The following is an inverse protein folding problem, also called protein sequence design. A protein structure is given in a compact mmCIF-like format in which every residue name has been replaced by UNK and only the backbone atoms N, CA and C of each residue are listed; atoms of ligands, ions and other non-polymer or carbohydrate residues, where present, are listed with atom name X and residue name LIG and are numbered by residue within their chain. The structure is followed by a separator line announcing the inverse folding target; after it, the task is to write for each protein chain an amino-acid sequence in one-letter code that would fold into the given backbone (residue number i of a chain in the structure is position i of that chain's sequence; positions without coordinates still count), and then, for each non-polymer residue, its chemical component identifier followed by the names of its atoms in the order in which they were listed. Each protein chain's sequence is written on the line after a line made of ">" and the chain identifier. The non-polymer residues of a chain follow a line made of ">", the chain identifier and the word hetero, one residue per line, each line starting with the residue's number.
data_IF_492712463064
#
_entry.id   IF_492712463064
#
_cell.length_a   1.000
_cell.length_b   1.000
_cell.length_c   1.000
_cell.angle_alpha   90.00
_cell.angle_beta   90.00
_cell.angle_gamma   90.00
#
_symmetry.space_group_name_H-M   'P 1'
#
loop_
_entity.id
_entity.type
_entity.pdbx_description
1 polymer ?
#
# COMPACT_ATOMS: atom_id res chain seq x y z
N UNK A 1 -27.05 3.84 8.54
CA UNK A 1 -27.00 4.84 7.39
C UNK A 1 -26.60 4.52 5.98
N UNK A 2 -27.28 5.25 4.93
CA UNK A 2 -27.04 4.73 4.33
C UNK A 2 -26.08 5.79 3.36
N UNK A 3 -25.22 5.47 2.35
CA UNK A 3 -24.71 6.53 1.53
C UNK A 3 -25.50 6.72 0.27
N UNK A 4 -25.70 8.29 0.22
CA UNK A 4 -26.63 8.32 -1.11
C UNK A 4 -25.90 7.95 -2.49
N UNK A 5 -24.41 8.26 -2.43
CA UNK A 5 -23.77 7.67 -3.54
C UNK A 5 -23.45 6.05 -3.99
N UNK A 6 -24.30 5.73 -5.03
CA UNK A 6 -23.65 3.72 -5.20
C UNK A 6 -22.26 3.88 -5.81
N UNK A 7 -21.62 3.16 -5.66
CA UNK A 7 -19.81 3.34 -5.80
C UNK A 7 -20.37 1.98 -6.98
N UNK A 8 -19.20 1.70 -8.17
CA UNK A 8 -19.06 0.42 -8.89
C UNK A 8 -18.09 -0.28 -8.30
N UNK A 9 -17.22 0.43 -7.56
CA UNK A 9 -16.31 -0.66 -7.03
C UNK A 9 -15.81 0.24 -5.52
N UNK A 10 -15.53 -0.58 -4.33
CA UNK A 10 -14.92 -0.10 -3.17
C UNK A 10 -13.70 -0.77 -3.03
N UNK A 11 -12.59 -0.08 -2.68
CA UNK A 11 -11.43 -0.49 -2.51
C UNK A 11 -11.18 -0.08 -0.86
N UNK A 12 -10.69 -1.61 0.12
CA UNK A 12 -10.85 -1.35 1.26
C UNK A 12 -9.05 -1.20 1.95
N UNK A 13 -8.58 -0.01 1.95
CA UNK A 13 -7.32 0.14 2.67
C UNK A 13 -6.33 0.65 1.59
N UNK A 14 -5.60 2.36 1.42
CA UNK A 14 -4.98 3.00 0.79
C UNK A 14 -3.50 2.59 0.33
N UNK A 15 -3.24 0.89 0.81
CA UNK A 15 -1.96 0.93 0.63
C UNK A 15 -1.65 0.92 -0.25
N UNK A 16 0.30 0.13 -0.87
CA UNK A 16 0.51 0.24 -2.16
C UNK A 16 -0.64 -0.68 -3.23
N UNK A 17 -0.57 -1.46 -2.78
CA UNK A 17 -2.00 -2.49 -3.48
C UNK A 17 -3.30 -1.50 -3.78
N UNK A 18 -3.83 -1.01 -2.98
CA UNK A 18 -5.09 -0.21 -2.79
C UNK A 18 -4.97 0.94 -4.06
N UNK A 19 -3.63 1.54 -3.65
CA UNK A 19 -3.72 2.69 -4.59
C UNK A 19 -3.73 2.37 -6.18
N UNK A 20 -2.92 1.00 -6.13
CA UNK A 20 -3.01 0.13 -7.90
C UNK A 20 -4.29 -0.21 -8.19
N UNK A 21 -5.07 -0.64 -7.40
CA UNK A 21 -6.49 -0.80 -7.61
C UNK A 21 -7.63 0.01 -7.88
N UNK A 22 -7.49 1.65 -6.57
CA UNK A 22 -8.37 2.21 -6.88
C UNK A 22 -8.11 2.82 -8.09
N UNK A 23 -6.68 3.39 -8.75
CA UNK A 23 -6.34 4.09 -10.02
C UNK A 23 -6.84 3.30 -11.08
N UNK A 24 -6.65 1.91 -10.73
CA UNK A 24 -7.20 1.28 -12.39
C UNK A 24 -8.35 0.91 -12.21
N UNK A 25 -9.18 0.52 -11.05
CA UNK A 25 -10.72 0.91 -11.47
C UNK A 25 -11.63 2.32 -12.05
N UNK A 26 -10.68 3.52 -11.60
CA UNK A 26 -11.39 4.66 -11.81
C UNK A 26 -10.55 5.30 -13.22
N UNK A 27 -9.68 4.41 -13.41
CA UNK A 27 -9.38 4.69 -15.12
C UNK A 27 -9.81 4.17 -15.83
N UNK A 28 -10.23 2.69 -16.01
CA UNK A 28 -11.29 1.83 -16.48
C UNK A 28 -12.61 2.33 -16.56
N UNK A 29 -13.08 3.50 -16.06
CA UNK A 29 -14.07 4.41 -16.35
C UNK A 29 -15.20 3.89 -14.66
N UNK A 30 -14.80 2.91 -13.83
CA UNK A 30 -16.03 2.59 -12.72
C UNK A 30 -15.44 4.25 -11.88
N UNK A 31 -17.07 3.72 -11.32
CA UNK A 31 -17.09 4.83 -10.14
C UNK A 31 -16.57 4.04 -9.29
N UNK A 32 -15.45 4.54 -8.05
CA UNK A 32 -14.51 3.88 -7.57
C UNK A 32 -14.51 4.63 -6.10
N UNK A 33 -14.62 4.04 -5.11
CA UNK A 33 -14.38 4.72 -3.47
C UNK A 33 -13.39 4.11 -3.01
N UNK A 34 -12.52 5.22 -2.62
CA UNK A 34 -11.20 4.52 -1.69
C UNK A 34 -11.59 4.71 -0.05
N UNK A 35 -11.61 3.58 0.91
CA UNK A 35 -11.55 3.87 1.93
C UNK A 35 -10.40 3.84 2.90
N UNK A 36 -10.33 4.16 3.67
CA UNK A 36 -8.86 4.23 4.36
C UNK A 36 -8.82 4.63 5.64
N UNK A 37 -8.08 3.86 6.76
CA UNK A 37 -7.82 4.63 7.91
C UNK A 37 -7.70 5.95 8.07
N UNK A 38 -6.50 6.68 7.30
CA UNK A 38 -5.68 8.01 7.21
C UNK A 38 -5.33 8.18 6.23
N UNK A 39 -5.65 9.30 5.48
CA UNK A 39 -5.82 9.74 4.06
C UNK A 39 -4.20 10.49 4.40
N UNK A 40 -3.61 10.86 5.34
CA UNK A 40 -1.90 11.24 5.37
C UNK A 40 -1.17 9.83 5.21
N UNK A 41 -1.69 8.75 5.30
CA UNK A 41 -0.75 7.78 5.47
C UNK A 41 -0.51 6.87 3.65
N UNK A 42 -1.62 7.43 2.60
CA UNK A 42 -1.79 7.03 1.50
C UNK A 42 -0.15 6.71 0.61
N UNK A 43 0.37 5.97 0.09
CA UNK A 43 1.63 5.51 -0.05
C UNK A 43 2.81 5.40 0.77
N UNK A 44 2.44 5.62 2.20
CA UNK A 44 3.06 5.18 2.85
C UNK A 44 4.25 4.07 2.80
N UNK A 45 5.13 4.24 3.19
CA UNK A 45 6.74 3.14 3.03
C UNK A 45 6.81 2.38 4.57
N UNK A 46 6.57 1.70 4.80
CA UNK A 46 6.44 1.12 6.78
C UNK A 46 7.67 0.39 6.91
N UNK A 47 8.02 0.05 5.49
CA UNK A 47 9.43 -0.63 6.11
C UNK A 47 10.75 -0.37 5.29
N UNK A 48 11.15 -1.38 3.80
CA UNK A 48 12.57 -0.31 3.24
C UNK A 48 12.12 1.27 2.46
N UNK A 49 12.96 1.72 2.58
CA UNK A 49 12.92 3.01 2.06
C UNK A 49 12.98 3.08 0.71
N UNK A 50 13.43 1.66 -0.48
CA UNK A 50 12.88 1.73 -1.72
C UNK A 50 12.01 0.57 -2.52
N UNK A 51 12.09 1.07 -3.57
CA UNK A 51 11.46 0.11 -4.53
C UNK A 51 12.30 -0.66 -5.94
N UNK A 52 11.93 -1.47 -6.09
CA UNK A 52 12.84 -2.52 -7.46
C UNK A 52 13.39 -3.49 -6.77
N UNK A 53 14.77 -3.59 -6.87
CA UNK A 53 15.98 -4.91 -6.63
C UNK A 53 15.06 -6.07 -7.56
N UNK A 54 16.09 -7.31 -7.16
CA UNK A 54 15.73 -8.64 -7.83
C UNK A 54 14.41 -9.14 -7.89
N UNK A 55 14.00 -9.04 -8.73
CA UNK A 55 12.16 -9.54 -8.67
C UNK A 55 11.47 -8.97 -8.95
N UNK A 56 11.89 -7.65 -7.95
CA UNK A 56 10.60 -6.44 -7.77
C UNK A 56 10.95 -5.42 -8.83
N UNK A 57 11.54 -5.56 -9.44
CA UNK A 57 11.98 -4.29 -10.60
C UNK A 57 10.99 -4.50 -11.59
N UNK A 58 11.14 -5.93 -12.10
CA UNK A 58 10.49 -6.83 -13.03
C UNK A 58 9.10 -6.31 -12.87
N UNK A 59 8.24 -6.78 -11.96
CA UNK A 59 6.47 -6.41 -11.58
C UNK A 59 6.68 -4.56 -11.06
N UNK A 60 7.85 -4.00 -11.01
CA UNK A 60 7.38 -2.41 -10.86
C UNK A 60 7.25 -2.27 -12.83
N UNK A 61 8.16 -2.36 -13.66
CA UNK A 61 8.19 -2.20 -14.78
C UNK A 61 6.97 -2.91 -15.40
N UNK A 62 6.56 -3.54 -15.21
CA UNK A 62 5.02 -4.62 -15.92
C UNK A 62 4.21 -3.50 -15.48
N UNK A 63 3.96 -2.69 -13.77
CA UNK A 63 3.20 -1.60 -13.49
C UNK A 63 2.61 -0.74 -14.10
N UNK A 64 4.05 -0.23 -14.37
CA UNK A 64 3.91 0.80 -14.85
C UNK A 64 3.89 0.55 -16.77
N UNK A 65 4.13 -0.40 -17.53
CA UNK A 65 3.56 -0.63 -18.64
C UNK A 65 2.35 -0.88 -18.38
N UNK A 66 1.04 -1.18 -17.73
CA UNK A 66 -0.07 -1.78 -17.38
C UNK A 66 -0.72 -0.06 -16.76
N UNK A 67 -0.10 1.25 -17.18
CA UNK A 67 -0.11 2.36 -16.41
C UNK A 67 -0.56 2.99 -14.91
N UNK A 68 -0.04 2.01 -13.99
CA UNK A 68 0.38 1.60 -12.64
C UNK A 68 0.82 3.28 -11.98
N UNK A 69 1.30 3.92 -11.21
CA UNK A 69 1.60 4.84 -10.19
C UNK A 69 2.85 4.33 -9.58
N UNK A 70 2.97 3.13 -9.24
CA UNK A 70 4.28 2.85 -8.57
C UNK A 70 5.56 3.53 -9.03
N UNK A 71 5.91 2.82 -10.49
CA UNK A 71 7.01 3.43 -10.62
C UNK A 71 7.35 4.87 -11.35
N UNK A 72 6.38 5.84 -11.48
CA UNK A 72 5.96 7.41 -11.74
C UNK A 72 6.45 7.99 -10.41
N UNK A 73 5.68 7.56 -9.39
CA UNK A 73 5.91 8.07 -7.94
C UNK A 73 7.51 7.74 -7.15
N UNK A 74 8.15 6.54 -8.32
CA UNK A 74 9.58 5.99 -7.61
C UNK A 74 10.86 7.17 -7.93
N UNK A 75 9.99 7.53 -9.68
CA UNK A 75 10.97 8.57 -10.37
C UNK A 75 10.83 10.17 -9.43
N UNK A 76 10.04 10.18 -9.51
CA UNK A 76 9.49 11.79 -8.56
C UNK A 76 10.25 11.58 -7.38
N UNK A 77 10.08 10.56 -6.38
CA UNK A 77 10.62 10.60 -5.04
C UNK A 77 12.07 9.89 -4.76
N UNK A 78 12.69 9.43 -5.98
CA UNK A 78 14.56 8.63 -6.03
C UNK A 78 15.34 9.70 -5.41
N UNK A 79 15.99 8.94 -4.65
CA UNK A 79 16.98 9.58 -4.18
C UNK A 79 18.25 9.11 -4.49
N UNK A 80 18.09 7.68 -5.00
CA UNK A 80 19.44 6.68 -5.36
C UNK A 80 19.03 5.69 -6.25
N UNK A 81 19.50 5.59 -7.92
CA UNK A 81 19.52 4.49 -8.59
C UNK A 81 20.58 3.62 -8.86
N UNK A 82 20.33 2.74 -8.72
CA UNK A 82 21.05 1.46 -9.53
C UNK A 82 20.90 0.56 -10.06
N UNK A 83 21.61 -0.24 -11.11
CA UNK A 83 21.05 -1.67 -11.58
C UNK A 83 21.93 -2.51 -10.95
N UNK A 84 21.08 -3.65 -10.62
CA UNK A 84 21.69 -4.67 -9.58
C UNK A 84 21.69 -5.75 -10.65
N UNK A 85 23.19 -6.82 -11.00
CA UNK A 85 23.57 -7.68 -11.45
C UNK A 85 23.79 -7.13 -12.93
N UNK A 86 24.36 -5.48 -13.15
CA UNK A 86 25.19 -4.88 -14.32
C UNK A 86 26.00 -5.24 -14.74
N UNK A 87 26.87 -6.56 -14.46
CA UNK A 87 27.79 -7.34 -15.23
C UNK A 87 27.39 -8.35 -15.83
N UNK A 88 25.81 -8.85 -15.68
CA UNK A 88 25.52 -10.12 -15.72
C UNK A 88 24.46 -9.97 -17.09
N UNK A 89 24.08 -10.63 -17.95
CA UNK A 89 23.34 -10.56 -18.83
C UNK A 89 21.65 -9.63 -18.80
N UNK A 90 21.09 -9.10 -19.55
CA UNK A 90 19.90 -8.45 -19.73
C UNK A 90 18.63 -8.83 -18.77
N UNK A 91 18.84 -10.53 -19.09
CA UNK A 91 17.38 -11.09 -18.79
C UNK A 91 17.66 -11.02 -17.31
N UNK A 92 18.78 -10.64 -16.01
CA UNK A 92 19.10 -11.06 -14.38
C UNK A 92 19.45 -9.64 -14.06
N UNK A 93 19.00 -8.21 -15.09
CA UNK A 93 19.33 -7.07 -14.21
C UNK A 93 18.16 -6.50 -13.59
N UNK A 94 18.26 -5.66 -12.87
CA UNK A 94 16.93 -5.09 -12.22
C UNK A 94 17.51 -3.79 -11.26
N UNK A 95 16.49 -3.00 -11.70
CA UNK A 95 16.73 -1.72 -11.25
C UNK A 95 16.44 -1.25 -9.54
N UNK A 96 16.57 -0.66 -8.81
CA UNK A 96 16.82 -0.75 -7.40
C UNK A 96 16.64 0.90 -7.17
N UNK A 97 16.06 1.45 -6.50
CA UNK A 97 15.64 2.87 -6.25
C UNK A 97 15.50 3.36 -4.77
N UNK A 98 15.99 3.72 -4.11
CA UNK A 98 16.27 4.41 -2.47
C UNK A 98 14.90 5.76 -2.81
N UNK A 99 14.06 5.80 -1.96
CA UNK A 99 13.11 6.86 -2.06
C UNK A 99 13.03 7.78 -0.53
N UNK A 100 13.26 9.14 -1.16
CA UNK A 100 12.62 9.71 0.06
C UNK A 100 11.10 9.13 0.23
N UNK A 101 10.94 8.95 1.36
CA UNK A 101 9.80 8.41 1.99
C UNK A 101 8.62 9.34 2.14
N UNK A 102 8.79 10.69 2.24
CA UNK A 102 8.13 11.96 2.50
C UNK A 102 7.65 11.92 1.19
N UNK A 103 8.33 12.72 0.16
CA UNK A 103 7.94 12.80 -1.48
C UNK A 103 6.98 11.60 -1.98
N UNK A 104 7.73 10.49 -1.70
CA UNK A 104 6.89 9.01 -2.31
C UNK A 104 5.39 9.36 -1.45
N UNK A 105 5.45 9.82 -0.65
CA UNK A 105 3.76 9.51 0.41
C UNK A 105 3.20 10.91 -0.20
N UNK A 106 3.70 11.69 -0.58
CA UNK A 106 3.00 13.03 -1.17
C UNK A 106 2.59 12.50 -2.76
N UNK A 107 3.68 12.06 -3.63
CA UNK A 107 2.99 11.82 -5.12
C UNK A 107 1.76 10.87 -5.17
N UNK A 108 2.41 9.69 -4.38
CA UNK A 108 0.80 8.59 -4.09
C UNK A 108 -0.50 9.65 -4.31
N UNK A 109 -0.12 10.05 -2.82
CA UNK A 109 -1.29 11.19 -2.15
C UNK A 109 -2.15 11.67 -3.53
N UNK A 110 -1.23 12.73 -3.72
CA UNK A 110 -1.82 13.93 -5.50
C UNK A 110 -2.04 13.00 -6.05
N UNK A 111 -1.48 12.01 -6.64
CA UNK A 111 -1.75 10.88 -8.02
C UNK A 111 -3.80 10.39 -7.23
N UNK A 112 -3.78 9.82 -5.96
CA UNK A 112 -5.19 9.79 -6.26
C UNK A 112 -6.28 10.52 -5.78
N UNK A 113 -6.00 12.00 -5.12
CA UNK A 113 -6.68 12.61 -5.13
C UNK A 113 -7.05 13.58 -6.25
N UNK A 114 -6.34 13.46 -7.40
CA UNK A 114 -6.77 14.26 -8.56
C UNK A 114 -7.11 13.36 -9.35
N UNK A 115 -7.26 12.13 -9.25
CA UNK A 115 -7.66 11.04 -10.04
C UNK A 115 -8.88 11.10 -10.42
N UNK A 116 -9.66 11.63 -12.00
CA UNK A 116 -11.03 11.49 -12.11
C UNK A 116 -12.20 10.18 -11.85
N UNK A 117 -12.77 10.17 -11.55
CA UNK A 117 -13.77 8.88 -11.06
C UNK A 117 -13.32 8.33 -9.61
N UNK A 118 -12.38 8.88 -8.48
CA UNK A 118 -12.07 8.21 -7.59
C UNK A 118 -12.62 8.90 -6.35
N UNK A 119 -13.19 8.70 -5.53
CA UNK A 119 -13.43 9.49 -4.60
C UNK A 119 -12.81 8.53 -2.97
N UNK A 120 -12.39 9.19 -2.20
CA UNK A 120 -11.54 9.07 -1.41
C UNK A 120 -12.20 9.52 0.11
N UNK A 121 -12.50 8.48 0.89
CA UNK A 121 -12.77 8.66 2.06
C UNK A 121 -12.76 8.12 3.72
N UNK A 122 -12.32 8.70 4.47
CA UNK A 122 -11.47 8.30 5.40
C UNK A 122 -12.29 7.61 6.75
N UNK A 123 -12.64 6.75 6.29
CA UNK A 123 -13.09 5.65 7.64
C UNK A 123 -12.38 4.01 7.27
N UNK A 124 -12.34 3.16 8.80
CA UNK A 124 -12.43 1.76 8.47
C UNK A 124 -13.53 1.20 8.71
N UNK A 125 -13.26 0.39 7.71
CA UNK A 125 -14.25 -0.65 7.35
C UNK A 125 -14.37 -2.28 8.70
N UNK A 126 -15.58 -2.15 9.03
CA UNK A 126 -15.98 -3.06 10.00
C UNK A 126 -16.76 -4.31 9.44
N UNK A 127 -16.89 -4.16 8.25
CA UNK A 127 -18.38 -5.42 7.92
C UNK A 127 -18.35 -5.21 6.29
N UNK A 128 -18.88 -6.32 5.66
CA UNK A 128 -19.29 -6.45 4.26
C UNK A 128 -20.69 -6.88 4.05
N UNK A 129 -21.43 -6.19 3.60
CA UNK A 129 -23.04 -6.31 3.17
C UNK A 129 -22.56 -7.13 1.95
N UNK A 130 -23.28 -8.63 2.16
CA UNK A 130 -23.27 -9.49 1.55
C UNK A 130 -24.62 -10.49 1.53
N UNK A 131 -25.34 -10.62 -0.05
CA UNK A 131 -26.59 -10.98 -0.12
C UNK A 131 -26.46 -11.89 -1.22
N UNK A 132 -27.34 -13.26 -0.68
CA UNK A 132 -27.16 -14.32 -1.63
C UNK A 132 -25.87 -14.58 -2.05
N UNK A 133 -24.86 -14.78 -1.33
CA UNK A 133 -23.54 -14.88 -1.40
C UNK A 133 -22.60 -13.65 -2.63
N UNK A 134 -23.38 -12.63 -2.81
CA UNK A 134 -23.21 -11.92 -4.14
C UNK A 134 -22.32 -10.55 -2.86
N UNK A 135 -21.14 -9.99 -2.97
CA UNK A 135 -21.23 -8.61 -2.22
C UNK A 135 -21.94 -7.78 -2.85
N UNK A 136 -22.56 -6.77 -2.02
CA UNK A 136 -23.26 -5.09 -1.91
C UNK A 136 -22.91 -4.18 -1.43
N UNK A 137 -21.81 -4.05 -0.92
CA UNK A 137 -21.21 -3.33 -0.25
C UNK A 137 -20.07 -3.44 1.17
N UNK A 138 -20.07 -2.70 1.68
CA UNK A 138 -19.26 -2.11 3.17
C UNK A 138 -19.57 -1.70 4.22
N UNK A 139 -19.76 -2.09 5.71
CA UNK A 139 -19.97 -1.29 6.63
C UNK A 139 -19.20 -0.03 7.31
N UNK A 140 -19.02 0.94 7.51
CA UNK A 140 -18.23 1.64 8.40
C UNK A 140 -17.99 1.50 9.80
N UNK A 141 -16.76 1.44 10.97
CA UNK A 141 -16.83 1.59 11.97
C UNK A 141 -18.00 2.71 12.00
N UNK A 142 -18.16 3.86 11.50
CA UNK A 142 -18.98 4.68 12.17
C UNK A 142 -20.59 4.32 11.96
N UNK A 143 -20.76 2.99 10.75
CA UNK A 143 -22.30 2.31 10.62
C UNK A 143 -22.81 3.25 9.64
N UNK A 144 -21.75 3.36 8.72
CA UNK A 144 -22.36 4.51 7.32
C UNK A 144 -22.07 3.02 6.23
N UNK A 145 -23.15 2.65 5.20
CA UNK A 145 -22.95 1.54 4.38
C UNK A 145 -22.76 2.11 3.17
N UNK A 146 -22.24 1.80 2.80
CA UNK A 146 -21.52 2.45 1.21
C UNK A 146 -22.13 1.26 0.19
N UNK A 147 -22.85 1.16 -0.74
CA UNK A 147 -23.20 0.73 -1.77
C UNK A 147 -22.04 0.38 -2.69
N UNK A 148 -21.93 -0.98 -3.02
CA UNK A 148 -21.13 -1.51 -4.80
C UNK A 148 -21.48 -2.77 -5.01
N UNK A 149 -20.99 -2.85 -6.69
CA UNK A 149 -20.83 -3.72 -7.50
C UNK A 149 -20.10 -4.79 -6.83
N UNK A 150 -18.77 -4.38 -6.59
CA UNK A 150 -17.46 -5.16 -6.12
C UNK A 150 -16.89 -4.26 -5.10
N UNK A 151 -15.78 -5.23 -4.15
CA UNK A 151 -15.18 -5.03 -3.26
C UNK A 151 -13.95 -5.35 -3.46
N UNK A 152 -12.79 -4.55 -3.43
CA UNK A 152 -11.25 -4.84 -2.94
C UNK A 152 -10.81 -5.04 -1.99
N UNK A 153 -10.12 -5.71 -1.09
CA UNK A 153 -9.69 -5.80 -0.12
C UNK A 153 -7.92 -6.20 0.26
N UNK A 154 -7.83 -4.38 0.79
CA UNK A 154 -6.48 -4.87 0.68
C UNK A 154 -5.65 -3.72 2.14
N UNK A 155 -5.92 -4.42 3.05
CA UNK A 155 -6.14 -4.29 4.32
C UNK A 155 -4.39 -4.76 5.28
N UNK A 156 -3.27 -4.93 3.75
CA UNK A 156 -1.78 -4.93 4.25
C UNK A 156 -1.87 -5.54 6.16
N UNK A 157 -1.08 -5.21 6.51
CA UNK A 157 -0.87 -5.46 8.14
C UNK A 157 -1.82 -5.17 8.85
N UNK A 158 -2.65 -4.59 8.47
CA UNK A 158 -4.09 -4.51 9.39
C UNK A 158 -4.81 -5.35 10.22
N UNK A 159 -4.93 -6.06 9.30
CA UNK A 159 -6.35 -7.23 9.64
C UNK A 159 -5.89 -7.85 10.69
N UNK A 160 -6.81 -7.88 12.20
CA UNK A 160 -6.13 -8.80 13.12
C UNK A 160 -4.95 -8.59 13.26
N UNK A 161 -4.15 -7.42 12.91
CA UNK A 161 -2.69 -7.15 12.91
C UNK A 161 -2.18 -7.40 14.68
N UNK A 162 -0.65 -7.56 14.85
CA UNK A 162 -0.44 -7.94 16.18
C UNK A 162 1.05 -7.46 16.25
N UNK A 163 2.06 -6.36 17.16
CA UNK A 163 2.79 -6.09 17.22
C UNK A 163 3.46 -6.72 18.55
N UNK A 164 4.70 -7.22 17.62
CA UNK A 164 5.94 -7.89 18.86
C UNK A 164 7.00 -7.19 18.91
N UNK A 165 7.22 -6.93 20.20
CA UNK A 165 8.67 -6.40 20.96
C UNK A 165 9.02 -7.15 21.83
N UNK A 166 10.19 -7.84 21.71
CA UNK A 166 10.89 -9.07 22.11
C UNK A 166 9.32 -10.16 22.80
N UNK A 167 8.93 -9.87 24.05
CA UNK A 167 7.99 -10.99 24.71
C UNK A 167 6.83 -10.11 24.81
N UNK A 168 6.81 -8.59 24.27
CA UNK A 168 5.69 -7.62 24.92
C UNK A 168 4.57 -7.82 23.13
N UNK A 169 3.30 -8.06 23.79
CA UNK A 169 2.77 -7.60 22.44
C UNK A 169 1.50 -6.97 22.33
N UNK A 170 1.06 -6.01 20.95
CA UNK A 170 0.05 -5.39 21.64
C UNK A 170 -0.74 -5.15 20.18
N UNK A 171 -1.85 -5.08 20.41
CA UNK A 171 -2.54 -4.91 18.98
C UNK A 171 -2.32 -3.25 17.84
N UNK A 172 -2.50 -3.78 17.08
CA UNK A 172 -2.16 -2.85 16.01
C UNK A 172 -1.64 -3.30 14.39
N UNK A 173 -1.60 -2.25 13.69
CA UNK A 173 -1.59 -2.94 12.22
C UNK A 173 0.00 -2.30 12.23
N UNK A 174 0.24 -1.10 12.69
CA UNK A 174 1.14 -0.53 12.44
C UNK A 174 2.12 0.15 13.53
N UNK A 175 3.10 0.67 13.94
CA UNK A 175 3.44 1.51 15.44
C UNK A 175 2.22 2.86 15.37
N UNK A 176 1.77 2.63 16.35
CA UNK A 176 0.91 4.17 16.43
C UNK A 176 -0.51 3.83 15.28
N UNK A 177 -0.67 2.76 14.40
CA UNK A 177 -2.22 2.86 13.92
C UNK A 177 -3.28 1.59 14.34
N UNK A 178 -4.32 1.68 14.67
CA UNK A 178 -4.96 0.92 15.33
C UNK A 178 -4.92 -0.27 14.39
N UNK A 179 -5.12 -1.92 14.57
CA UNK A 179 -5.68 -2.90 13.79
C UNK A 179 -7.03 -2.95 13.15
N UNK A 180 -7.55 -3.67 12.61
CA UNK A 180 -8.99 -3.73 11.50
C UNK A 180 -9.39 -5.13 12.19
N UNK A 181 -10.07 -5.12 13.68
CA UNK A 181 -10.39 -6.45 14.38
C UNK A 181 -11.64 -6.76 14.06
N UNK A 182 -12.57 -6.14 13.68
CA UNK A 182 -14.06 -6.65 13.70
C UNK A 182 -13.72 -7.04 11.94
N UNK A 183 -13.32 -6.53 11.17
CA UNK A 183 -12.93 -6.70 9.48
C UNK A 183 -12.70 -8.51 9.50
N UNK A 184 -11.72 -8.74 10.47
CA UNK A 184 -10.64 -10.10 10.18
C UNK A 184 -11.99 -10.95 10.96
N UNK A 185 -12.74 -10.38 12.29
CA UNK A 185 -13.82 -11.33 12.70
C UNK A 185 -14.57 -11.71 11.59
N UNK A 186 -15.34 -10.72 10.82
CA UNK A 186 -16.27 -10.66 10.09
C UNK A 186 -15.78 -12.06 8.69
N UNK A 187 -14.81 -11.73 8.07
CA UNK A 187 -13.84 -12.38 7.40
C UNK A 187 -13.98 -14.07 7.68
N UNK A 188 -13.61 -14.06 8.57
CA UNK A 188 -13.78 -15.83 9.70
C UNK A 188 -14.89 -16.55 9.44
N UNK A 189 -15.98 -15.50 9.63
CA UNK A 189 -17.56 -15.90 9.36
C UNK A 189 -17.58 -16.62 8.00
N UNK A 190 -17.02 -16.34 7.03
CA UNK A 190 -17.32 -16.33 5.60
C UNK A 190 -16.44 -17.64 5.31
N UNK A 191 -16.53 -18.61 4.52
CA UNK A 191 -16.26 -19.79 3.95
C UNK A 191 -14.77 -19.59 3.78
N UNK A 192 -13.72 -18.76 4.22
CA UNK A 192 -12.52 -18.69 3.91
C UNK A 192 -11.52 -19.38 4.88
N UNK A 193 -10.04 -19.72 4.41
CA UNK A 193 -9.47 -20.50 4.87
C UNK A 193 -8.27 -19.29 5.60
N UNK A 194 -8.23 -19.17 6.56
CA UNK A 194 -7.57 -17.65 7.23
C UNK A 194 -6.16 -18.51 8.53
N UNK A 195 -5.39 -17.95 7.75
CA UNK A 195 -3.81 -18.19 8.84
C UNK A 195 -3.30 -16.78 8.90
N UNK A 196 -2.27 -17.04 9.70
CA UNK A 196 -1.55 -15.72 10.59
C UNK A 196 0.12 -15.93 9.75
N UNK A 197 0.46 -14.63 9.44
CA UNK A 197 2.00 -15.08 8.51
C UNK A 197 2.66 -13.09 9.73
N UNK A 198 4.16 -13.59 9.85
CA UNK A 198 4.59 -12.64 10.26
C UNK A 198 6.12 -12.35 9.87
N UNK A 199 5.82 -10.69 9.97
CA UNK A 199 7.45 -10.29 9.14
C UNK A 199 7.84 -8.57 9.95
N UNK A 200 9.17 -8.61 10.38
CA UNK A 200 9.97 -7.96 11.21
C UNK A 200 10.22 -6.59 10.23
N UNK A 201 10.28 -5.53 10.81
CA UNK A 201 10.92 -4.14 10.50
C UNK A 201 12.32 -4.13 11.22
N UNK A 202 13.56 -4.05 10.85
CA UNK A 202 15.06 -3.07 11.55
C UNK A 202 14.45 -1.89 12.28
N UNK A 203 14.68 -1.35 13.50
CA UNK A 203 14.76 -0.33 14.24
C UNK A 203 15.03 0.65 13.19
N UNK A 204 14.65 1.96 13.90
CA UNK A 204 15.06 3.53 13.25
C UNK A 204 16.62 3.95 14.14
N UNK A 205 17.42 4.23 13.75
CA UNK A 205 18.34 4.70 14.49
C UNK A 205 18.49 6.11 13.70
N UNK A 206 19.06 7.08 14.73
CA UNK A 206 19.47 8.71 14.47
C UNK A 206 20.53 8.85 14.03
N UNK A 207 20.81 9.30 12.37
CA UNK A 207 21.83 9.56 12.19
C UNK A 207 23.12 10.42 12.78
N UNK A 208 22.79 11.10 12.92
CA UNK A 208 24.11 12.09 14.47
C UNK A 208 24.68 10.62 15.31
N UNK A 209 23.70 9.68 15.63
CA UNK A 209 24.61 8.52 16.37
C UNK A 209 25.28 7.63 15.30
N UNK A 210 25.50 7.88 14.56
CA UNK A 210 26.00 7.15 13.69
C UNK A 210 27.84 7.72 12.98
N UNK A 211 28.70 6.54 13.21
CA UNK A 211 30.03 7.13 12.62
C UNK A 211 29.97 6.84 10.96
N UNK A 212 29.51 7.59 9.96
CA UNK A 212 29.73 7.09 8.43
C UNK A 212 31.56 7.35 8.41
N UNK A 213 32.01 8.00 8.91
CA UNK A 213 33.85 7.69 8.31
C UNK A 213 33.95 6.70 8.41
N UNK A 214 33.97 5.53 9.42
CA UNK A 214 34.26 3.91 9.26
C UNK A 214 33.65 3.46 8.56
N UNK A 215 32.62 3.77 7.99
CA UNK A 215 31.84 2.64 6.78
C UNK A 215 32.03 2.96 5.13
N UNK A 216 32.05 2.30 4.43
CA UNK A 216 32.16 2.39 2.93
C UNK A 216 31.10 3.10 2.46
N UNK A 217 30.97 4.14 1.68
CA UNK A 217 29.84 4.61 0.90
C UNK A 217 29.73 3.67 -0.38
N UNK A 218 28.01 3.86 -1.10
CA UNK A 218 27.58 3.04 -2.01
C UNK A 218 26.90 3.90 -3.11
N UNK A 219 27.52 4.91 -3.94
CA UNK A 219 26.85 5.68 -4.34
C UNK A 219 26.08 4.99 -5.56
N UNK A 220 24.94 5.83 -6.39
CA UNK A 220 23.96 5.55 -7.29
C UNK A 220 24.96 5.53 -8.57
N UNK A 221 24.44 4.56 -9.71
CA UNK A 221 25.05 4.32 -10.95
C UNK A 221 25.18 5.82 -11.56
N UNK A 222 25.95 6.20 -12.66
CA UNK A 222 26.18 7.34 -13.43
C UNK A 222 26.61 6.41 -14.88
N UNK A 223 25.85 7.12 -15.73
CA UNK A 223 24.16 7.88 -15.63
C UNK A 223 23.31 7.17 -14.96
N UNK A 224 22.68 8.00 -14.27
CA UNK A 224 21.32 7.60 -13.24
C UNK A 224 20.36 6.42 -14.18
N UNK A 225 20.17 5.02 -14.33
CA UNK A 225 19.51 4.34 -14.81
C UNK A 225 17.79 4.71 -15.16
N UNK A 226 17.92 3.81 -16.13
CA UNK A 226 16.14 4.25 -16.73
C UNK A 226 15.06 3.12 -16.02
#
# INVERSE_FOLDING_TARGET
>A
MEYPDKFDVIIVGGGHAGTEAALAAARMGSTTLLLTHNIETLGQMSCNPAIGGIGKSHLVKEVDALGGAMAKATDHAGIQFRVLNSRKGPAVRATRAQADRALYKEAIRLTLENQKGLSIFQQAVDDLIVENEQVRGVVTQSGIRFLASAVVITTGTFLGGVIHIGLQNHSGGRAGDPPSIRLAERLRELPFNVGRLKTGTPPRIDAKTVDFERMQAQPGDEPRPV
#
